data_IF_952189911367
#
_entry.id   IF_952189911367
#
_cell.length_a   1.000
_cell.length_b   1.000
_cell.length_c   1.000
_cell.angle_alpha   90.00
_cell.angle_beta   90.00
_cell.angle_gamma   90.00
#
_symmetry.space_group_name_H-M   'P 1'
#
loop_
_entity.id
_entity.type
_entity.pdbx_description
1 polymer ?
#
# COMPACT_ATOMS: atom_id res chain seq x y z
N UNK A 1 1.79 1.62 2.91
CA UNK A 1 1.40 0.65 3.87
C UNK A 1 0.10 0.14 3.53
N UNK A 2 -0.69 -0.36 4.78
CA UNK A 2 -2.17 -1.33 4.51
C UNK A 2 -3.50 -0.16 3.53
N UNK A 3 -3.35 0.37 4.07
CA UNK A 3 -4.30 1.86 3.37
C UNK A 3 -3.97 2.36 1.68
N UNK A 4 -2.73 1.36 1.56
CA UNK A 4 -2.45 2.21 -0.09
C UNK A 4 -1.33 3.16 -0.16
N UNK A 5 -1.18 4.41 1.12
CA UNK A 5 -0.69 5.12 1.14
C UNK A 5 0.83 5.01 1.06
N UNK A 6 1.17 5.84 -0.12
CA UNK A 6 2.53 5.74 -0.20
C UNK A 6 3.58 6.58 1.02
N UNK A 7 4.79 5.66 1.33
CA UNK A 7 5.60 5.67 2.35
C UNK A 7 7.12 5.58 1.92
N UNK A 8 8.05 6.35 2.28
CA UNK A 8 9.40 5.96 2.88
C UNK A 8 9.64 4.98 3.72
N UNK A 9 10.46 4.25 3.22
CA UNK A 9 11.23 3.52 4.19
C UNK A 9 12.40 3.33 3.87
N UNK A 10 13.55 2.33 5.46
CA UNK A 10 15.07 2.57 4.71
C UNK A 10 14.67 1.99 3.77
N UNK A 11 16.50 1.36 2.88
CA UNK A 11 16.69 0.72 2.29
C UNK A 11 16.75 -1.14 2.87
N UNK A 12 16.03 -1.88 2.51
CA UNK A 12 16.19 -3.04 3.15
C UNK A 12 17.50 -3.82 3.02
N UNK A 13 17.91 -4.40 3.93
CA UNK A 13 19.61 -4.91 3.94
C UNK A 13 19.69 -6.40 2.24
N UNK A 14 18.67 -7.01 2.02
CA UNK A 14 19.02 -7.72 0.96
C UNK A 14 19.37 -6.64 -0.22
N UNK A 15 18.74 -5.28 -0.42
CA UNK A 15 18.96 -4.48 -1.52
C UNK A 15 20.23 -3.97 -1.30
N UNK A 16 20.56 -3.69 -0.42
CA UNK A 16 22.55 -3.37 0.11
C UNK A 16 23.44 -4.42 -0.26
N UNK A 17 22.94 -5.46 -0.35
CA UNK A 17 23.95 -7.00 -0.81
C UNK A 17 23.82 -6.71 -1.69
N UNK A 18 22.75 -6.94 -2.37
CA UNK A 18 22.20 -6.81 -4.06
C UNK A 18 23.78 -5.83 -4.45
N UNK A 19 24.17 -4.75 -3.99
CA UNK A 19 24.98 -3.56 -4.48
C UNK A 19 26.60 -3.84 -3.83
N UNK A 20 26.73 -4.61 -3.67
CA UNK A 20 28.11 -4.76 -2.38
C UNK A 20 27.88 -3.45 -2.03
N UNK A 21 27.40 -2.79 -1.29
CA UNK A 21 27.64 -1.44 -1.06
C UNK A 21 27.83 -0.19 -1.34
N UNK A 22 27.96 -0.46 -3.01
CA UNK A 22 28.07 0.25 -4.23
C UNK A 22 26.74 1.54 -3.75
N UNK A 23 27.02 2.41 -3.41
CA UNK A 23 25.53 3.51 -3.34
C UNK A 23 25.26 4.07 -4.64
N UNK A 24 26.06 4.19 -5.67
CA UNK A 24 26.12 4.66 -7.25
C UNK A 24 25.28 3.98 -7.98
N UNK A 25 25.00 2.84 -7.59
CA UNK A 25 24.02 1.87 -8.32
C UNK A 25 22.29 1.91 -8.10
N UNK A 26 22.20 1.64 -9.20
CA UNK A 26 20.29 1.95 -8.95
C UNK A 26 19.98 1.10 -7.77
N UNK A 27 18.69 1.90 -7.04
CA UNK A 27 18.16 1.17 -5.95
C UNK A 27 16.85 0.68 -6.53
N UNK A 28 16.22 -1.06 -6.40
CA UNK A 28 15.23 -1.35 -6.79
C UNK A 28 14.30 -1.03 -5.39
N UNK A 29 13.21 -0.41 -6.57
CA UNK A 29 11.66 -0.14 -5.48
C UNK A 29 10.82 -0.54 -5.24
N UNK A 30 9.79 -0.86 -4.31
CA UNK A 30 8.51 -1.81 -4.92
C UNK A 30 7.33 -0.81 -5.43
N UNK A 31 8.06 0.97 -5.00
CA UNK A 31 7.23 1.48 -5.60
C UNK A 31 7.70 3.04 -5.63
N UNK A 32 6.76 3.49 -6.85
CA UNK A 32 7.64 5.05 -6.99
C UNK A 32 6.70 6.17 -6.56
N UNK A 33 6.84 7.25 -6.08
CA UNK A 33 6.55 8.89 -5.54
C UNK A 33 5.84 8.84 -6.73
N UNK A 34 5.79 9.12 -8.52
CA UNK A 34 4.94 9.14 -9.09
C UNK A 34 5.14 10.38 -9.91
N UNK A 35 5.45 11.59 -9.42
CA UNK A 35 5.54 12.64 -9.53
C UNK A 35 6.88 12.66 -10.60
N UNK A 36 7.99 12.24 -10.62
CA UNK A 36 9.21 12.50 -11.10
C UNK A 36 10.12 10.74 -11.76
N UNK A 37 9.57 10.82 -13.14
CA UNK A 37 10.72 9.50 -13.64
C UNK A 37 10.91 9.65 -15.09
N UNK A 38 11.51 8.75 -15.15
CA UNK A 38 11.73 8.42 -16.51
C UNK A 38 11.55 7.08 -17.46
N UNK A 39 11.04 6.90 -18.45
CA UNK A 39 10.31 5.89 -19.24
C UNK A 39 10.56 5.92 -20.71
N UNK A 40 10.62 5.06 -21.35
CA UNK A 40 11.06 4.62 -22.39
C UNK A 40 9.24 4.71 -23.03
N UNK A 41 8.99 5.91 -23.99
CA UNK A 41 8.12 6.21 -24.84
C UNK A 41 7.01 4.97 -25.15
N UNK A 42 8.06 4.15 -25.84
CA UNK A 42 6.89 2.91 -26.55
C UNK A 42 6.31 2.17 -25.58
N UNK A 43 7.36 1.74 -24.65
CA UNK A 43 7.19 0.69 -23.31
C UNK A 43 6.00 1.25 -22.57
N UNK A 44 6.12 2.58 -21.85
CA UNK A 44 4.79 3.49 -21.65
C UNK A 44 3.40 3.23 -22.35
N UNK A 45 3.83 3.21 -23.25
CA UNK A 45 2.39 3.22 -23.90
C UNK A 45 2.02 1.15 -24.34
N UNK A 46 2.95 0.62 -24.69
CA UNK A 46 2.45 -1.01 -24.66
C UNK A 46 2.43 -1.45 -22.99
N UNK A 47 2.71 -0.88 -21.87
CA UNK A 47 2.46 -1.14 -20.88
C UNK A 47 0.86 -0.42 -20.65
N UNK A 48 0.18 0.20 -21.67
CA UNK A 48 -0.81 1.03 -21.19
C UNK A 48 -1.39 2.11 -20.82
N UNK A 49 0.02 2.80 -20.65
CA UNK A 49 -0.20 4.32 -19.91
C UNK A 49 -0.51 4.58 -18.95
N UNK A 50 -1.43 5.42 -18.62
CA UNK A 50 -1.80 5.43 -17.11
C UNK A 50 -3.52 4.75 -17.16
N UNK A 51 -4.33 4.50 -16.41
CA UNK A 51 -5.35 3.93 -16.43
C UNK A 51 -6.19 5.85 -16.30
N UNK A 52 -7.06 5.70 -17.89
CA UNK A 52 -7.87 6.90 -17.64
C UNK A 52 -9.30 7.18 -17.16
N UNK A 53 -9.97 6.03 -16.73
CA UNK A 53 -10.54 6.24 -15.22
C UNK A 53 -9.85 6.74 -14.06
N UNK A 54 -8.67 7.14 -14.12
CA UNK A 54 -8.86 7.63 -12.84
C UNK A 54 -9.03 9.17 -12.77
N UNK A 55 -9.50 9.71 -11.24
CA UNK A 55 -9.49 11.01 -11.30
C UNK A 55 -8.67 11.91 -10.72
N UNK A 56 -8.44 12.93 -11.34
CA UNK A 56 -7.26 14.15 -10.70
C UNK A 56 -6.08 13.90 -10.33
N UNK A 57 -6.12 13.18 -9.25
CA UNK A 57 -4.77 12.68 -8.18
C UNK A 57 -5.12 11.44 -7.24
N UNK A 58 -4.08 10.76 -6.94
CA UNK A 58 -3.84 9.79 -5.92
C UNK A 58 -3.86 8.41 -6.46
N UNK A 59 -3.07 7.87 -6.07
CA UNK A 59 -3.35 6.13 -6.85
C UNK A 59 -2.32 5.62 -7.62
N UNK A 60 -2.44 6.39 -8.66
CA UNK A 60 -1.62 6.90 -10.34
C UNK A 60 -0.14 5.77 -10.15
N UNK A 61 0.78 6.52 -9.34
CA UNK A 61 1.87 6.25 -8.72
C UNK A 61 2.14 4.64 -8.19
N UNK A 62 0.58 4.26 -7.57
CA UNK A 62 0.67 2.64 -7.23
C UNK A 62 0.58 1.91 -8.23
N UNK A 63 -0.79 2.06 -9.13
CA UNK A 63 -0.72 1.57 -10.03
C UNK A 63 -0.12 0.98 -10.82
N UNK A 64 0.51 2.15 -11.15
CA UNK A 64 1.32 1.99 -12.32
C UNK A 64 3.00 1.23 -11.68
N UNK A 65 3.16 1.48 -10.53
CA UNK A 65 4.27 0.52 -9.85
C UNK A 65 3.67 -1.23 -9.98
N UNK A 66 2.71 -1.29 -9.55
CA UNK A 66 2.22 -2.50 -9.51
C UNK A 66 2.09 -3.17 -10.76
N UNK A 67 1.62 -2.17 -11.50
CA UNK A 67 1.93 -3.05 -13.73
C UNK A 67 3.34 -3.33 -13.89
N UNK A 68 3.98 -2.52 -13.61
CA UNK A 68 5.75 -2.45 -14.17
C UNK A 68 6.05 -3.70 -13.76
N UNK A 69 6.23 -3.80 -12.35
CA UNK A 69 6.75 -5.12 -11.55
C UNK A 69 6.02 -6.17 -11.79
N UNK A 70 4.66 -6.27 -12.01
CA UNK A 70 3.89 -7.56 -12.16
C UNK A 70 3.62 -7.77 -13.55
N UNK A 71 3.81 -6.93 -14.72
CA UNK A 71 4.28 -7.37 -15.67
C UNK A 71 5.45 -7.58 -16.84
N UNK A 72 6.23 -7.72 -15.76
CA UNK A 72 7.84 -7.94 -16.29
C UNK A 72 8.81 -6.80 -16.14
N UNK A 73 8.77 -5.70 -16.02
CA UNK A 73 9.46 -4.59 -16.11
C UNK A 73 10.02 -4.21 -14.55
N UNK A 74 10.79 -3.31 -14.19
CA UNK A 74 11.56 -2.68 -13.28
C UNK A 74 11.34 -1.66 -12.51
N UNK A 75 11.84 -1.37 -11.39
CA UNK A 75 11.58 -0.24 -10.67
C UNK A 75 12.87 0.22 -9.96
N UNK A 76 13.46 1.31 -10.56
CA UNK A 76 14.63 1.73 -9.73
C UNK A 76 14.53 3.09 -9.72
N UNK A 77 15.34 3.88 -8.36
CA UNK A 77 15.60 4.71 -7.93
C UNK A 77 16.99 4.86 -8.47
N UNK A 78 17.28 5.95 -8.82
CA UNK A 78 18.95 6.51 -9.83
C UNK A 78 19.40 7.39 -8.51
N UNK A 79 20.58 6.47 -7.99
CA UNK A 79 21.17 7.65 -6.79
C UNK A 79 22.12 8.97 -7.40
N UNK A 80 22.28 8.75 -8.82
CA UNK A 80 23.21 9.83 -9.36
C UNK A 80 22.49 10.64 -10.06
N UNK A 81 21.09 10.18 -9.91
CA UNK A 81 20.06 11.45 -10.65
C UNK A 81 19.62 12.37 -9.56
N UNK A 82 19.07 13.22 -9.83
CA UNK A 82 18.92 14.38 -8.55
C UNK A 82 17.99 15.47 -8.71
N UNK A 83 17.04 15.46 -8.83
CA UNK A 83 16.05 16.75 -8.68
C UNK A 83 15.40 17.25 -7.35
N UNK A 84 14.91 18.23 -7.02
CA UNK A 84 14.48 18.83 -6.13
C UNK A 84 13.19 19.05 -6.16
N UNK A 85 12.14 18.18 -5.12
CA UNK A 85 11.15 18.60 -5.14
C UNK A 85 10.27 19.31 -3.66
N UNK A 86 9.22 20.29 -3.48
CA UNK A 86 8.75 21.02 -2.38
C UNK A 86 7.91 20.30 -2.23
N UNK A 87 8.07 19.41 -1.44
CA UNK A 87 6.50 18.87 -0.35
C UNK A 87 6.05 20.06 0.17
N UNK A 88 4.31 19.56 0.20
CA UNK A 88 3.30 20.69 0.82
C UNK A 88 3.18 19.81 2.04
N UNK A 89 2.36 20.80 2.64
CA UNK A 89 1.71 20.03 3.95
C UNK A 89 0.15 19.88 3.48
N UNK A 90 -0.17 20.76 2.65
CA UNK A 90 -1.55 20.62 1.96
C UNK A 90 -1.75 20.82 0.45
N UNK A 91 -2.76 20.47 -0.14
CA UNK A 91 -3.02 20.58 -1.54
C UNK A 91 -3.50 22.03 -1.66
N UNK A 92 -2.94 22.57 -2.59
CA UNK A 92 -3.51 23.94 -3.17
C UNK A 92 -5.00 24.18 -3.95
N UNK A 93 -4.97 22.77 -4.48
CA UNK A 93 -6.11 22.79 -5.77
C UNK A 93 -7.39 22.27 -5.35
N UNK A 94 -8.51 22.75 -6.49
CA UNK A 94 -10.19 22.37 -5.58
C UNK A 94 -10.07 20.75 -6.07
N UNK A 95 -11.51 20.41 -5.26
CA UNK A 95 -11.50 18.85 -5.27
C UNK A 95 -12.94 18.54 -5.44
N UNK A 96 -13.43 18.15 -6.83
CA UNK A 96 -14.94 18.38 -6.56
C UNK A 96 -15.58 17.14 -6.67
N UNK A 97 -16.29 17.31 -5.21
CA UNK A 97 -17.08 16.14 -4.57
C UNK A 97 -16.25 15.58 -3.37
N UNK A 98 -15.48 16.41 -3.25
CA UNK A 98 -14.32 15.98 -1.97
C UNK A 98 -12.56 15.11 -2.30
N UNK A 99 -11.81 15.28 -1.69
CA UNK A 99 -10.58 15.02 -1.61
C UNK A 99 -10.69 12.83 -1.26
N UNK A 100 -11.19 12.52 -0.61
CA UNK A 100 -11.99 11.53 0.08
C UNK A 100 -12.40 10.77 -1.28
N UNK A 101 -13.44 11.27 -1.84
CA UNK A 101 -14.40 10.26 -2.45
C UNK A 101 -13.85 9.93 -4.18
N UNK A 102 -12.46 11.06 -4.91
CA UNK A 102 -11.56 11.12 -5.71
C UNK A 102 -10.45 9.75 -4.94
N UNK A 103 -9.98 9.95 -4.26
CA UNK A 103 -8.72 8.81 -3.30
C UNK A 103 -9.46 7.45 -3.62
N UNK A 104 -10.70 7.50 -2.58
CA UNK A 104 -10.93 6.13 -2.50
C UNK A 104 -11.66 5.71 -4.29
N UNK A 105 -11.96 6.63 -4.83
CA UNK A 105 -12.26 6.22 -6.74
C UNK A 105 -11.21 5.05 -7.24
N UNK A 106 -9.77 5.82 -7.05
CA UNK A 106 -8.67 5.41 -7.97
C UNK A 106 -7.81 4.61 -6.95
N UNK A 107 -8.12 4.94 -5.60
CA UNK A 107 -7.76 3.31 -5.12
C UNK A 107 -8.55 2.10 -5.28
N UNK A 108 -9.79 1.89 -5.22
CA UNK A 108 -10.32 0.97 -5.36
C UNK A 108 -9.91 0.51 -7.16
N UNK A 109 -9.80 1.24 -8.25
CA UNK A 109 -10.01 1.02 -9.18
C UNK A 109 -8.41 -0.03 -9.26
N UNK A 110 -7.45 0.65 -8.43
CA UNK A 110 -5.88 -0.40 -8.04
C UNK A 110 -6.21 -1.77 -7.69
N UNK A 111 -7.24 -2.25 -6.38
CA UNK A 111 -7.59 -2.71 -5.77
C UNK A 111 -8.13 -3.99 -6.55
N UNK A 112 -8.92 -3.58 -7.15
CA UNK A 112 -9.89 -4.32 -7.88
C UNK A 112 -9.35 -4.82 -8.86
N UNK A 113 -7.97 -4.06 -9.65
CA UNK A 113 -7.45 -4.78 -10.42
C UNK A 113 -6.35 -5.39 -10.45
N UNK A 114 -5.45 -5.08 -9.53
CA UNK A 114 -3.98 -5.56 -9.39
C UNK A 114 -3.68 -6.43 -7.54
N UNK A 115 -4.73 -6.54 -6.93
CA UNK A 115 -4.24 -6.58 -5.96
C UNK A 115 -5.05 -8.13 -5.47
N UNK A 116 -5.51 -8.28 -6.61
CA UNK A 116 -5.89 -10.54 -6.26
C UNK A 116 -7.13 -10.46 -5.42
N UNK A 117 -6.51 -11.51 -4.44
CA UNK A 117 -7.52 -11.97 -3.14
C UNK A 117 -7.43 -10.63 -1.63
N UNK A 118 -6.09 -9.94 -2.30
CA UNK A 118 -5.38 -8.88 -0.81
C UNK A 118 -6.41 -7.56 -0.76
N UNK A 119 -7.42 -7.60 -1.99
CA UNK A 119 -8.62 -6.59 -1.87
C UNK A 119 -9.44 -6.93 -0.90
N UNK A 120 -9.61 -8.25 -0.54
CA UNK A 120 -10.40 -8.26 0.78
C UNK A 120 -9.17 -7.74 2.28
N UNK A 121 -8.26 -8.04 2.55
CA UNK A 121 -7.55 -7.65 3.42
C UNK A 121 -7.83 -6.14 3.08
N UNK A 122 -7.82 -5.46 2.47
CA UNK A 122 -7.99 -3.85 2.01
C UNK A 122 -9.11 -3.34 2.39
N UNK A 123 -10.54 -4.08 2.25
CA UNK A 123 -11.63 -3.31 2.15
C UNK A 123 -12.01 -3.81 3.88
N UNK A 124 -11.55 -4.64 4.55
CA UNK A 124 -11.47 -5.09 5.68
C UNK A 124 -10.91 -3.60 6.81
N UNK A 125 -9.95 -2.99 6.24
CA UNK A 125 -9.11 -2.15 6.73
C UNK A 125 -9.44 -0.42 6.66
N UNK A 126 -10.16 -0.44 5.40
CA UNK A 126 -10.74 0.84 4.43
C UNK A 126 -12.20 0.24 4.73
N UNK A 127 -13.16 -0.19 5.27
CA UNK A 127 -14.25 -0.28 4.78
C UNK A 127 -15.26 0.44 3.80
N UNK A 128 -14.74 2.29 4.65
CA UNK A 128 -15.39 3.41 3.72
C UNK A 128 -15.07 3.40 1.99
N UNK A 129 -13.61 2.69 1.81
CA UNK A 129 -13.61 2.61 0.48
C UNK A 129 -14.31 1.56 -0.84
N UNK A 130 -14.60 0.46 -0.04
CA UNK A 130 -15.34 0.02 -0.59
C UNK A 130 -17.15 0.50 -1.27
N UNK A 131 -17.12 1.23 -0.51
CA UNK A 131 -18.99 2.10 -0.81
C UNK A 131 -18.57 3.17 -1.73
N UNK A 132 -17.83 3.25 -2.58
CA UNK A 132 -17.51 4.43 -3.33
C UNK A 132 -17.36 3.70 -4.63
N UNK A 133 -18.04 4.57 -5.78
CA UNK A 133 -18.32 4.39 -6.85
C UNK A 133 -17.06 4.41 -7.80
N UNK A 134 -16.05 2.92 -8.29
CA UNK A 134 -14.84 3.40 -8.91
C UNK A 134 -14.80 3.58 -10.86
N UNK A 135 -16.23 2.88 -10.90
CA UNK A 135 -16.64 2.62 -12.43
C UNK A 135 -16.07 1.31 -13.14
N UNK A 136 -15.95 1.39 -14.28
CA UNK A 136 -15.48 0.46 -15.42
C UNK A 136 -14.15 0.14 -15.04
N UNK A 137 -13.70 -1.07 -14.39
CA UNK A 137 -12.01 -1.72 -14.62
C UNK A 137 -11.52 -2.88 -15.82
N UNK A 138 -12.74 -2.87 -16.64
CA UNK A 138 -12.71 -4.08 -17.32
C UNK A 138 -11.63 -4.41 -18.56
N UNK A 139 -11.52 -2.95 -19.52
CA UNK A 139 -10.47 -2.25 -20.07
C UNK A 139 -8.61 -2.70 -19.26
N UNK A 140 -8.66 -2.26 -18.14
CA UNK A 140 -7.29 -2.48 -17.12
C UNK A 140 -7.75 -4.10 -16.78
N UNK A 141 -8.66 -5.07 -16.89
CA UNK A 141 -8.13 -6.25 -16.41
C UNK A 141 -7.98 -7.25 -17.59
N UNK A 142 -8.23 -6.71 -18.98
CA UNK A 142 -8.12 -7.29 -20.14
C UNK A 142 -6.77 -7.18 -20.27
N UNK A 143 -6.03 -5.54 -20.23
CA UNK A 143 -4.31 -5.52 -20.14
C UNK A 143 -3.65 -6.33 -19.43
N UNK A 144 -4.15 -6.62 -18.33
CA UNK A 144 -3.19 -6.85 -17.35
C UNK A 144 -3.07 -8.63 -18.15
N UNK A 145 -4.05 -9.08 -18.51
CA UNK A 145 -4.61 -10.81 -18.66
C UNK A 145 -3.36 -10.76 -20.37
N UNK A 146 -3.69 -9.62 -20.88
CA UNK A 146 -2.79 -9.62 -22.25
C UNK A 146 -1.26 -9.72 -21.96
N UNK A 147 -1.07 -8.94 -21.04
CA UNK A 147 0.93 -8.80 -20.67
C UNK A 147 1.23 -9.70 -20.08
N UNK A 148 -0.01 -11.01 -19.55
CA UNK A 148 0.35 -12.05 -18.43
C UNK A 148 1.21 -11.80 -17.49
N UNK A 149 0.50 -10.50 -16.45
CA UNK A 149 1.18 -10.66 -15.42
C UNK A 149 1.06 -11.53 -14.66
N UNK A 150 2.08 -11.69 -13.35
CA UNK A 150 2.02 -12.31 -12.15
C UNK A 150 1.13 -11.62 -11.38
N UNK A 151 0.39 -12.45 -10.16
CA UNK A 151 -0.45 -12.41 -9.06
C UNK A 151 0.07 -11.18 -8.42
N UNK A 152 -0.63 -10.37 -7.32
CA UNK A 152 -0.37 -9.60 -6.53
C UNK A 152 0.72 -10.64 -5.27
N UNK A 153 -0.05 -11.79 -4.60
CA UNK A 153 0.96 -12.70 -4.08
C UNK A 153 2.80 -12.71 -4.70
N UNK A 154 3.01 -12.90 -6.09
CA UNK A 154 4.01 -13.08 -6.81
C UNK A 154 4.75 -11.86 -5.92
N UNK A 155 3.94 -10.52 -6.39
CA UNK A 155 4.85 -9.01 -6.10
C UNK A 155 5.31 -8.93 -4.79
N UNK A 156 4.18 -9.43 -3.77
CA UNK A 156 4.65 -9.36 -2.02
C UNK A 156 5.98 -10.07 -2.15
N UNK A 157 6.38 -11.62 -2.46
CA UNK A 157 6.82 -12.82 -2.10
C UNK A 157 8.67 -12.24 -2.56
N UNK A 158 8.40 -11.62 -4.27
CA UNK A 158 9.66 -11.58 -4.73
C UNK A 158 10.24 -9.75 -5.00
N UNK A 159 8.62 -8.72 -4.82
CA UNK A 159 9.68 -7.80 -4.95
C UNK A 159 9.50 -6.63 -3.94
N UNK A 160 8.59 -7.09 -3.15
CA UNK A 160 8.50 -6.40 -1.80
C UNK A 160 8.19 -7.62 -0.59
N UNK A 161 9.08 -8.36 -0.16
CA UNK A 161 9.37 -9.35 1.08
C UNK A 161 8.95 -8.75 2.49
N UNK A 162 9.63 -7.26 2.22
CA UNK A 162 9.64 -6.42 3.30
C UNK A 162 8.60 -5.87 3.64
N UNK A 163 7.77 -5.67 3.02
CA UNK A 163 5.56 -5.57 3.07
C UNK A 163 5.41 -5.77 4.02
N UNK A 164 4.98 -5.02 5.52
CA UNK A 164 3.75 -5.31 6.39
C UNK A 164 2.58 -5.84 6.27
N UNK A 165 2.36 -5.91 4.76
CA UNK A 165 1.28 -6.70 4.41
C UNK A 165 1.33 -7.82 4.26
N UNK A 166 0.86 -8.75 5.54
CA UNK A 166 0.65 -9.81 5.82
C UNK A 166 0.44 -10.81 4.46
N UNK A 167 1.53 -11.40 3.96
CA UNK A 167 1.19 -12.88 2.49
C UNK A 167 0.48 -13.43 3.26
N UNK A 168 0.05 -14.54 4.87
CA UNK A 168 -0.32 -15.37 5.25
C UNK A 168 -0.65 -15.21 6.88
N UNK A 169 -2.13 -15.10 6.89
CA UNK A 169 -2.63 -14.83 8.51
C UNK A 169 -3.69 -15.49 9.11
N UNK A 170 -3.25 -16.01 10.20
CA UNK A 170 -4.50 -16.80 10.63
C UNK A 170 -6.20 -15.92 10.76
N UNK A 171 -6.07 -14.89 11.13
CA UNK A 171 -7.31 -13.85 11.61
C UNK A 171 -7.12 -12.37 11.20
N UNK A 172 -7.72 -12.15 10.48
CA UNK A 172 -8.07 -10.23 10.39
C UNK A 172 -8.77 -9.58 10.99
N UNK A 173 -8.91 -8.86 11.84
CA UNK A 173 -10.38 -8.09 12.20
C UNK A 173 -10.47 -7.23 13.63
N UNK A 174 -11.04 -7.37 14.26
CA UNK A 174 -11.38 -6.94 15.90
C UNK A 174 -10.78 -7.66 16.66
N UNK A 175 -10.53 -7.16 17.79
CA UNK A 175 -9.84 -7.69 19.09
C UNK A 175 -11.00 -7.59 19.83
N UNK A 176 -12.06 -8.47 20.18
CA UNK A 176 -13.32 -7.94 21.28
C UNK A 176 -12.95 -8.89 22.86
N UNK A 177 -13.19 -8.17 23.68
CA UNK A 177 -12.99 -8.60 24.84
C UNK A 177 -14.77 -9.15 25.09
N UNK A 178 -15.09 -10.10 25.38
CA UNK A 178 -15.75 -11.17 25.71
C UNK A 178 -16.75 -10.71 26.72
N UNK A 179 -16.08 -9.93 27.55
CA UNK A 179 -16.82 -9.60 28.82
C UNK A 179 -17.22 -8.10 28.71
N UNK A 180 -16.92 -7.41 28.19
CA UNK A 180 -17.05 -5.82 28.54
C UNK A 180 -17.66 -5.48 27.18
N UNK A 181 -17.34 -6.08 26.01
CA UNK A 181 -17.88 -5.84 24.30
C UNK A 181 -17.45 -5.25 23.93
N UNK A 182 -15.83 -4.41 24.47
CA UNK A 182 -14.81 -3.40 24.05
C UNK A 182 -14.14 -3.91 23.19
N UNK A 183 -13.72 -3.38 22.04
CA UNK A 183 -12.12 -3.33 21.26
C UNK A 183 -11.27 -2.91 21.72
N UNK A 184 -9.85 -4.19 21.38
CA UNK A 184 -8.58 -3.13 21.35
C UNK A 184 -8.42 -2.03 20.36
N UNK A 185 -8.04 -0.47 20.45
CA UNK A 185 -8.12 0.31 19.53
C UNK A 185 -6.31 0.92 19.75
N UNK A 186 -5.61 1.48 18.77
CA UNK A 186 -4.49 1.76 18.81
C UNK A 186 -4.22 3.36 19.34
N UNK A 187 -5.69 4.00 19.25
CA UNK A 187 -5.92 5.07 19.87
C UNK A 187 -5.36 6.55 18.74
N UNK A 188 -4.62 5.80 17.39
CA UNK A 188 -3.94 6.68 16.38
C UNK A 188 -2.83 6.91 17.27
N UNK A 189 -1.87 5.91 18.31
CA UNK A 189 -0.93 6.42 18.64
C UNK A 189 0.28 5.67 17.93
N UNK A 190 1.44 5.84 18.33
CA UNK A 190 2.55 5.50 17.42
C UNK A 190 3.51 4.35 18.51
N UNK A 191 4.60 3.90 17.95
CA UNK A 191 5.64 3.21 18.55
C UNK A 191 5.73 3.91 19.47
N UNK A 192 5.85 2.56 20.80
CA UNK A 192 5.97 2.60 22.04
C UNK A 192 4.62 3.17 22.76
N UNK A 193 3.84 3.99 22.25
CA UNK A 193 2.40 4.13 23.21
C UNK A 193 1.56 3.15 23.33
N UNK A 194 0.81 3.17 24.64
CA UNK A 194 0.18 1.99 25.43
C UNK A 194 -1.26 2.06 23.71
N UNK A 195 -1.16 0.83 23.71
CA UNK A 195 -3.22 0.25 23.02
C UNK A 195 -3.76 0.71 24.12
N UNK A 196 -5.22 0.92 23.76
CA UNK A 196 -6.61 1.35 24.12
C UNK A 196 -7.28 0.11 24.12
N UNK A 197 -8.47 0.46 24.85
CA UNK A 197 -9.84 -0.16 24.60
C UNK A 197 -10.75 0.81 24.72
N UNK A 198 -11.73 0.44 23.42
CA UNK A 198 -12.74 1.82 23.24
C UNK A 198 -14.15 1.08 22.24
N UNK A 199 -14.77 1.15 22.33
CA UNK A 199 -16.38 0.77 21.74
C UNK A 199 -16.05 0.40 20.60
N UNK A 200 -16.51 -0.79 20.29
CA UNK A 200 -16.34 -1.69 18.84
C UNK A 200 -16.74 -1.00 17.19
N UNK A 201 -16.44 -0.27 16.55
CA UNK A 201 -17.18 0.73 16.07
C UNK A 201 -17.29 0.10 14.30
N UNK A 202 -16.47 -0.99 13.98
CA UNK A 202 -16.53 -1.68 12.82
C UNK A 202 -16.12 -1.07 11.56
N UNK A 203 -15.50 0.07 11.33
CA UNK A 203 -14.68 0.88 10.91
C UNK A 203 -13.33 0.67 9.93
N UNK A 204 -12.81 -0.41 10.36
CA UNK A 204 -11.58 -0.70 10.22
C UNK A 204 -10.70 0.19 11.28
N UNK A 205 -9.76 0.60 10.29
CA UNK A 205 -8.39 1.72 10.63
C UNK A 205 -7.83 1.30 12.36
N UNK A 206 -8.49 1.99 13.50
CA UNK A 206 -7.86 1.87 14.54
C UNK A 206 -7.99 0.55 15.37
N UNK A 207 -8.91 -0.30 14.93
CA UNK A 207 -9.71 -1.59 15.36
C UNK A 207 -9.08 -3.08 14.54
N UNK A 208 -8.46 -2.61 13.65
CA UNK A 208 -7.96 -3.47 13.17
C UNK A 208 -6.79 -4.47 12.91
N UNK A 209 -6.68 -5.07 13.19
CA UNK A 209 -5.00 -6.29 13.67
C UNK A 209 -5.27 -7.72 13.06
N UNK A 210 -4.13 -7.83 12.50
CA UNK A 210 -3.94 -9.20 11.65
C UNK A 210 -3.05 -10.35 12.74
N UNK A 211 -3.43 -11.60 13.11
CA UNK A 211 -2.60 -12.23 13.57
C UNK A 211 -1.56 -13.12 12.63
N UNK A 212 -0.70 -13.15 12.54
CA UNK A 212 0.22 -13.41 11.31
C UNK A 212 0.27 -15.32 11.77
N UNK A 213 1.39 -15.75 10.76
CA UNK A 213 1.96 -17.27 10.97
C UNK A 213 2.83 -16.97 12.27
N UNK A 214 3.45 -15.84 11.72
CA UNK A 214 4.79 -15.69 13.55
C UNK A 214 4.30 -15.70 14.23
N UNK A 215 2.71 -15.74 14.64
CA UNK A 215 2.35 -15.67 16.02
C UNK A 215 2.33 -13.91 16.46
N UNK A 216 2.28 -13.13 15.20
CA UNK A 216 2.56 -11.51 15.63
C UNK A 216 0.87 -11.15 15.88
N UNK A 217 0.54 -10.05 16.47
CA UNK A 217 0.05 -9.14 16.19
C UNK A 217 -0.18 -8.23 15.78
N UNK A 218 -0.40 -7.53 14.44
CA UNK A 218 -0.09 -6.75 13.57
C UNK A 218 -1.22 -5.35 13.07
N UNK A 219 -1.09 -3.99 13.19
CA UNK A 219 -1.75 -3.14 12.81
C UNK A 219 -0.97 -2.34 11.46
N UNK A 220 -1.09 -2.25 10.78
CA UNK A 220 -0.13 -1.15 9.60
C UNK A 220 1.38 -1.57 9.63
N UNK A 221 2.10 -0.46 10.35
CA UNK A 221 3.32 -0.40 10.39
C UNK A 221 4.00 -1.26 11.94
N UNK A 222 2.85 -1.18 12.94
CA UNK A 222 3.21 -1.62 14.36
C UNK A 222 3.14 -3.19 14.60
N UNK A 223 3.60 -3.96 15.74
CA UNK A 223 3.01 -5.00 16.29
C UNK A 223 3.04 -4.66 17.83
N UNK A 224 2.05 -5.22 18.40
CA UNK A 224 1.77 -5.64 19.82
C UNK A 224 2.44 -6.19 20.91
N UNK A 225 3.56 -5.48 21.59
CA UNK A 225 4.38 -6.34 21.88
C UNK A 225 3.75 -6.00 24.17
N UNK A 226 5.00 -6.66 24.61
CA UNK A 226 4.57 -6.98 26.02
C UNK A 226 5.41 -5.80 26.26
N UNK A 227 5.37 -4.80 26.96
CA UNK A 227 6.06 -4.32 28.07
C UNK A 227 6.55 -4.85 29.31
N UNK A 228 7.35 -4.74 29.87
CA UNK A 228 7.92 -5.06 31.23
C UNK A 228 7.60 -4.15 31.74
N UNK A 229 7.05 -4.19 33.05
CA UNK A 229 6.38 -3.75 34.25
C UNK A 229 7.58 -2.43 34.60
N UNK A 230 8.39 -1.93 34.23
CA UNK A 230 9.49 -1.50 34.19
C UNK A 230 10.68 -0.60 33.75
N UNK A 231 9.71 0.43 32.66
CA UNK A 231 10.45 1.08 31.81
C UNK A 231 9.88 2.87 31.46
#
# INVERSE_FOLDING_TARGET
>A
NWKLNFRWYQVPQRELDRRSGDRSQPTRTPTMAGGLFAIDRDYFYEMGSYDEGMDIWGGENLEMSFRIWMCGGKIYIVTCSRVGHVFRKTSPYSWPGGVGRIINHNTQRIVEVWMDEYKDFFYQINPNVRATEYGDVSSRKKLRQKLNCKSFRWYLEHIYPESQLPIDYHSLGEIRNKATGLCLDTMGRKSGEKVGVERCHGQGGNQVFSLTFKETLQTDDLCLDVSSLGG
#
